data_IF_985746485785
#
_entry.id   IF_985746485785
#
_cell.length_a   1.000
_cell.length_b   1.000
_cell.length_c   1.000
_cell.angle_alpha   90.00
_cell.angle_beta   90.00
_cell.angle_gamma   90.00
#
_symmetry.space_group_name_H-M   'P 1'
#
loop_
_entity.id
_entity.type
_entity.pdbx_description
1 polymer ?
#
# COMPACT_ATOMS: atom_id res chain seq x y z
N UNK A 1 -19.57 11.24 -4.05
CA UNK A 1 -17.89 11.28 -3.49
C UNK A 1 -17.10 11.29 -4.68
N UNK A 2 -15.94 12.27 -4.02
CA UNK A 2 -14.52 12.65 -4.91
C UNK A 2 -13.85 10.77 -4.15
N UNK A 3 -13.21 9.47 -5.17
CA UNK A 3 -12.22 8.65 -5.15
C UNK A 3 -11.27 8.84 -4.89
N UNK A 4 -10.14 8.23 -4.14
CA UNK A 4 -8.75 8.72 -3.94
C UNK A 4 -7.94 8.89 -4.84
N UNK A 5 -7.08 10.00 -5.14
CA UNK A 5 -6.41 9.96 -5.68
C UNK A 5 -4.92 9.94 -5.38
N UNK A 6 -3.67 10.01 -5.99
CA UNK A 6 -2.14 9.65 -5.55
C UNK A 6 -1.98 10.80 -4.98
N UNK A 7 -2.43 12.29 -4.83
CA UNK A 7 -2.34 13.05 -3.96
C UNK A 7 -2.64 13.25 -2.88
N UNK A 8 -4.00 12.16 -2.82
CA UNK A 8 -4.53 11.96 -1.38
C UNK A 8 -3.90 11.07 -0.53
N UNK A 9 -2.85 10.10 -1.19
CA UNK A 9 -2.00 9.25 -0.41
C UNK A 9 -0.42 9.97 0.61
N UNK A 10 -0.20 9.63 1.45
CA UNK A 10 0.47 9.91 1.88
C UNK A 10 1.73 8.84 2.52
N UNK A 11 2.82 9.21 2.02
CA UNK A 11 3.83 8.37 2.23
C UNK A 11 4.59 8.82 3.05
N UNK A 12 5.31 8.21 4.18
CA UNK A 12 6.39 9.17 5.34
C UNK A 12 6.98 7.84 5.23
N UNK A 13 8.39 7.55 4.97
CA UNK A 13 9.62 7.13 5.70
C UNK A 13 9.71 6.55 7.64
N UNK A 14 9.65 5.66 7.51
CA UNK A 14 9.49 5.52 9.26
C UNK A 14 11.27 4.83 9.55
N UNK A 15 11.44 4.03 8.99
CA UNK A 15 12.94 3.85 8.75
C UNK A 15 13.62 3.49 7.58
N UNK A 16 14.60 3.55 7.21
CA UNK A 16 15.28 3.56 6.29
C UNK A 16 16.60 2.78 6.20
N UNK A 17 16.47 1.99 5.96
CA UNK A 17 18.02 0.68 6.45
C UNK A 17 18.42 0.28 4.49
N UNK A 18 19.67 0.73 4.62
CA UNK A 18 20.70 -0.33 3.64
C UNK A 18 20.70 -1.41 3.75
N UNK A 19 20.26 -2.72 2.11
CA UNK A 19 19.89 -4.02 2.36
C UNK A 19 21.39 -3.90 3.06
N UNK A 20 21.98 -4.55 4.43
CA UNK A 20 22.89 -5.41 4.53
C UNK A 20 23.03 -6.84 4.19
N UNK A 21 23.67 -6.54 2.50
CA UNK A 21 23.97 -7.62 2.15
C UNK A 21 25.36 -7.48 1.92
N UNK A 22 26.44 -7.93 2.64
CA UNK A 22 28.09 -8.38 2.47
C UNK A 22 28.78 -6.95 2.73
N UNK A 23 29.52 -6.88 3.21
CA UNK A 23 30.52 -5.50 3.43
C UNK A 23 31.00 -4.85 2.50
N UNK A 24 31.31 -3.74 2.55
CA UNK A 24 31.96 -3.00 1.84
C UNK A 24 31.59 -3.16 0.05
N UNK A 25 30.29 -1.85 0.12
CA UNK A 25 30.63 -1.24 -1.10
C UNK A 25 29.95 0.24 -0.84
N UNK A 26 30.80 1.34 -0.31
CA UNK A 26 30.99 2.54 -1.12
C UNK A 26 31.18 2.68 -2.17
N UNK A 27 30.16 3.46 -3.26
CA UNK A 27 30.00 3.66 -4.44
C UNK A 27 29.34 2.54 -5.26
N UNK A 28 28.50 1.30 -4.97
CA UNK A 28 27.35 1.80 -5.81
C UNK A 28 25.79 2.01 -5.07
N UNK A 29 25.12 1.96 -5.92
CA UNK A 29 23.64 2.12 -5.22
C UNK A 29 23.05 1.09 -4.77
N UNK A 30 22.92 1.21 -3.66
CA UNK A 30 23.02 -0.38 -2.88
C UNK A 30 21.23 -0.25 -2.62
N UNK A 31 20.73 -1.48 -2.79
CA UNK A 31 19.52 -1.49 -2.81
C UNK A 31 19.11 -1.19 -0.92
N UNK A 32 18.10 -0.73 -1.30
CA UNK A 32 17.39 0.06 -0.14
C UNK A 32 16.07 -0.86 0.48
N UNK A 33 15.91 -0.89 2.12
CA UNK A 33 14.72 -1.75 2.36
C UNK A 33 14.13 -0.33 3.68
N UNK A 34 13.01 0.37 3.13
CA UNK A 34 12.85 1.49 3.66
C UNK A 34 11.14 1.05 4.09
N UNK A 35 11.12 1.22 5.48
CA UNK A 35 9.86 0.83 6.14
C UNK A 35 9.21 2.43 6.20
N UNK A 36 8.05 2.39 5.28
CA UNK A 36 7.00 3.72 5.03
C UNK A 36 5.57 3.37 5.96
N UNK A 37 4.91 4.11 6.25
CA UNK A 37 3.58 4.51 6.90
C UNK A 37 2.94 5.46 5.22
N UNK A 38 1.63 4.31 5.07
CA UNK A 38 1.26 5.29 4.08
C UNK A 38 0.01 5.11 4.57
N UNK A 39 -0.80 6.66 4.48
CA UNK A 39 -2.37 7.30 4.72
C UNK A 39 -2.61 7.99 4.12
N UNK A 40 -4.24 7.37 4.01
CA UNK A 40 -4.98 7.50 2.94
C UNK A 40 -6.18 7.38 3.42
N UNK A 41 -7.64 8.58 3.00
CA UNK A 41 -8.90 8.54 3.12
C UNK A 41 -9.05 9.44 4.77
N UNK A 42 -10.10 10.11 4.68
CA UNK A 42 -10.65 11.14 5.77
C UNK A 42 -11.85 11.13 6.09
N UNK A 43 -12.36 9.81 5.95
CA UNK A 43 -13.82 9.84 5.97
C UNK A 43 -14.89 10.13 4.67
N UNK A 44 -14.22 11.74 3.73
CA UNK A 44 -15.23 12.34 3.02
C UNK A 44 -14.54 11.69 1.63
N UNK A 45 -13.45 11.50 0.94
CA UNK A 45 -13.25 10.11 -0.05
C UNK A 45 -13.83 9.08 -0.09
N UNK A 46 -13.63 8.10 -1.38
CA UNK A 46 -14.21 6.95 -1.61
C UNK A 46 -12.83 6.31 -2.10
N UNK A 47 -13.67 4.57 -1.82
CA UNK A 47 -12.19 3.58 -2.45
C UNK A 47 -12.29 3.99 -4.23
N UNK A 48 -11.35 4.04 -4.71
CA UNK A 48 -11.89 3.74 -6.12
C UNK A 48 -11.56 2.76 -6.59
N UNK A 49 -12.26 2.50 -7.66
CA UNK A 49 -12.54 1.26 -8.12
C UNK A 49 -11.45 0.66 -8.88
N UNK A 50 -11.17 -0.40 -8.90
CA UNK A 50 -9.49 -0.94 -8.94
C UNK A 50 -8.23 -0.79 -8.16
N UNK A 51 -8.74 -0.32 -7.42
CA UNK A 51 -7.71 0.24 -6.44
C UNK A 51 -6.58 1.29 -6.01
N UNK A 52 -6.32 1.74 -5.29
CA UNK A 52 -6.08 3.22 -4.54
C UNK A 52 -4.36 3.44 -5.50
N UNK A 53 -4.75 4.76 -6.14
CA UNK A 53 -3.10 5.20 -6.94
C UNK A 53 -1.90 5.45 -6.32
N UNK A 54 -0.86 4.85 -6.12
CA UNK A 54 -0.28 5.36 -5.22
C UNK A 54 0.46 6.11 -5.91
N UNK A 55 1.59 7.19 -4.90
CA UNK A 55 2.51 8.42 -5.97
C UNK A 55 3.56 7.35 -5.79
N UNK A 56 4.06 8.89 -6.67
CA UNK A 56 5.87 8.39 -7.02
C UNK A 56 6.50 7.65 -6.17
N UNK A 57 7.64 6.43 -7.18
CA UNK A 57 8.06 5.91 -6.27
C UNK A 57 9.58 7.18 -5.32
N UNK A 58 9.24 8.04 -5.28
CA UNK A 58 10.66 9.06 -4.88
C UNK A 58 10.01 9.04 -3.65
N UNK A 59 8.06 8.82 -3.05
CA UNK A 59 7.69 8.99 -1.93
C UNK A 59 7.81 8.07 -1.23
N UNK A 60 8.39 6.73 -1.64
CA UNK A 60 9.38 5.63 -1.04
C UNK A 60 10.44 5.33 -0.49
N UNK A 61 11.50 6.62 -1.16
CA UNK A 61 12.89 6.79 -1.28
C UNK A 61 13.58 5.69 -1.77
N UNK A 62 13.14 5.76 -3.18
CA UNK A 62 13.45 5.03 -4.19
C UNK A 62 13.52 5.94 -5.28
N UNK A 63 15.17 6.11 -6.10
CA UNK A 63 15.65 6.91 -6.88
C UNK A 63 15.46 6.68 -8.41
N UNK A 64 15.56 5.07 -8.47
CA UNK A 64 15.33 4.73 -10.40
C UNK A 64 14.23 3.58 -9.97
N UNK A 65 14.14 2.64 -9.06
CA UNK A 65 13.28 1.64 -9.07
C UNK A 65 12.22 0.89 -7.50
N UNK A 66 11.48 1.00 -7.43
CA UNK A 66 10.78 -0.16 -6.98
C UNK A 66 10.57 -1.37 -7.02
N UNK A 67 11.16 -2.26 -6.26
CA UNK A 67 10.80 -3.51 -6.77
C UNK A 67 9.74 -4.18 -6.60
N UNK A 68 9.43 -4.35 -5.03
CA UNK A 68 8.07 -4.51 -4.17
C UNK A 68 7.51 -3.64 -3.03
N UNK A 69 6.56 -3.79 -2.72
CA UNK A 69 5.97 -3.57 -1.71
C UNK A 69 5.24 -4.59 -0.89
N UNK A 70 6.10 -4.93 0.87
CA UNK A 70 4.73 -5.70 1.44
C UNK A 70 4.03 -4.99 2.55
N UNK A 71 3.30 -5.07 2.21
CA UNK A 71 2.26 -4.66 3.35
C UNK A 71 2.07 -5.35 4.80
N UNK A 72 2.48 -4.59 5.41
CA UNK A 72 2.97 -5.23 6.73
C UNK A 72 1.63 -5.07 7.70
N UNK A 73 0.34 -4.15 7.59
CA UNK A 73 0.35 -3.90 8.69
C UNK A 73 -1.43 -4.79 9.16
N UNK A 74 -1.36 -4.88 10.20
CA UNK A 74 -2.56 -5.35 11.01
C UNK A 74 -3.99 -4.01 11.27
N UNK A 75 -4.87 -4.08 10.08
CA UNK A 75 -5.79 -2.72 9.89
C UNK A 75 -6.65 -3.64 10.81
N UNK A 76 -7.19 -2.18 11.57
CA UNK A 76 -8.89 -2.26 11.78
C UNK A 76 -9.60 -2.32 11.11
N UNK A 77 -9.79 -2.08 10.01
CA UNK A 77 -10.93 -2.17 8.65
C UNK A 77 -11.26 -3.30 8.50
N UNK A 78 -10.71 -4.64 8.90
CA UNK A 78 -10.40 -5.87 8.59
C UNK A 78 -10.20 -6.12 7.05
N UNK A 79 -10.19 -4.87 6.22
CA UNK A 79 -9.70 -5.26 5.09
C UNK A 79 -8.15 -5.90 4.70
N UNK A 80 -8.14 -6.63 3.55
CA UNK A 80 -6.66 -7.41 2.93
C UNK A 80 -6.38 -6.01 2.15
N UNK A 81 -5.13 -6.13 1.97
CA UNK A 81 -4.42 -4.91 1.00
C UNK A 81 -3.18 -5.81 0.39
N UNK A 82 -3.23 -5.82 -0.87
CA UNK A 82 -1.73 -6.21 -1.63
C UNK A 82 -1.16 -5.19 -2.66
N UNK A 83 -0.20 -5.13 -3.02
CA UNK A 83 0.52 -4.21 -3.83
C UNK A 83 0.36 -5.00 -5.20
N UNK A 84 -0.23 -4.21 -6.35
CA UNK A 84 -0.35 -4.03 -7.79
C UNK A 84 0.86 -3.87 -8.17
N UNK A 85 1.76 -4.21 -8.73
CA UNK A 85 2.95 -3.67 -9.21
C UNK A 85 3.00 -3.05 -10.50
N UNK A 86 2.43 -4.20 -11.23
CA UNK A 86 2.15 -3.12 -12.59
C UNK A 86 1.43 -2.15 -12.89
N UNK A 87 0.36 -2.00 -12.11
CA UNK A 87 -0.45 -0.56 -12.32
C UNK A 87 -0.29 0.64 -10.71
N UNK A 88 0.69 -0.18 -10.01
CA UNK A 88 1.35 1.08 -8.93
C UNK A 88 -0.32 1.59 -7.88
N UNK A 89 -0.81 0.54 -7.64
CA UNK A 89 -2.21 0.40 -6.69
C UNK A 89 -2.20 -0.51 -5.70
N UNK A 90 -2.48 0.00 -4.85
CA UNK A 90 -2.92 -0.75 -3.45
C UNK A 90 -4.15 -1.40 -4.01
N UNK A 91 -4.41 -3.02 -4.25
CA UNK A 91 -5.91 -3.23 -4.56
C UNK A 91 -6.25 -3.99 -2.79
N UNK A 92 -7.80 -3.58 -2.60
CA UNK A 92 -8.25 -4.35 -1.19
C UNK A 92 -9.23 -5.10 -1.49
N UNK A 93 -9.31 -6.21 -0.24
CA UNK A 93 -9.72 -7.63 -0.59
C UNK A 93 -10.50 -7.83 0.76
N UNK A 94 -11.73 -7.96 0.41
CA UNK A 94 -12.94 -8.43 2.07
C UNK A 94 -11.59 -9.68 2.64
N UNK A 95 -11.35 -9.65 3.69
CA UNK A 95 -11.35 -10.78 4.64
C UNK A 95 -12.23 -11.74 4.37
N UNK A 96 -11.45 -13.02 4.47
CA UNK A 96 -12.45 -14.44 4.64
C UNK A 96 -13.12 -14.04 5.97
N UNK A 97 -14.58 -14.24 5.36
CA UNK A 97 -15.55 -13.98 6.64
C UNK A 97 -16.40 -14.91 6.44
N UNK A 98 -16.83 -16.23 6.71
CA UNK A 98 -17.94 -17.25 6.46
C UNK A 98 -18.84 -16.91 7.10
N UNK A 99 -20.08 -16.40 6.75
CA UNK A 99 -21.54 -15.45 7.45
C UNK A 99 -22.73 -16.13 6.72
N UNK A 100 -23.39 -17.29 6.77
CA UNK A 100 -24.35 -18.19 6.85
C UNK A 100 -25.29 -16.95 6.14
N UNK A 101 -26.22 -17.45 4.70
CA UNK A 101 -27.10 -16.65 4.41
C UNK A 101 -27.17 -15.73 3.35
N UNK A 102 -25.93 -15.02 2.65
CA UNK A 102 -25.80 -14.03 2.23
C UNK A 102 -24.00 -13.82 1.57
N UNK A 103 -23.75 -14.47 0.35
CA UNK A 103 -22.03 -14.32 0.12
C UNK A 103 -20.65 -13.33 0.78
N UNK A 104 -20.38 -14.38 1.75
CA UNK A 104 -18.92 -13.50 1.71
C UNK A 104 -18.48 -14.58 0.95
N UNK A 105 -17.28 -13.80 -0.45
CA UNK A 105 -16.65 -14.46 -0.73
C UNK A 105 -14.87 -13.84 -0.07
N UNK A 106 -14.22 -14.70 0.39
CA UNK A 106 -12.91 -14.57 0.95
C UNK A 106 -12.27 -14.36 -0.69
N UNK A 107 -11.55 -13.42 -0.35
CA UNK A 107 -10.22 -13.29 -1.42
C UNK A 107 -11.14 -12.50 -2.92
N UNK A 108 -12.12 -11.61 -2.70
CA UNK A 108 -12.49 -11.06 -4.02
C UNK A 108 -12.37 -9.92 -3.58
N UNK A 109 -11.82 -9.15 -4.62
CA UNK A 109 -10.96 -7.76 -5.18
C UNK A 109 -12.54 -6.76 -4.90
N UNK A 110 -12.31 -5.59 -3.84
CA UNK A 110 -12.91 -5.18 -3.33
C UNK A 110 -13.46 -3.64 -4.39
N UNK A 111 -14.55 -4.01 -5.16
CA UNK A 111 -15.13 -3.29 -6.69
C UNK A 111 -15.66 -1.89 -6.05
N UNK A 112 -16.53 -1.70 -5.15
CA UNK A 112 -17.10 -0.51 -5.02
C UNK A 112 -16.85 0.55 -4.55
N UNK A 113 -17.35 1.56 -5.18
CA UNK A 113 -16.81 3.24 -4.96
C UNK A 113 -17.31 4.12 -4.22
N UNK A 114 -17.76 3.27 -3.71
CA UNK A 114 -18.96 4.14 -2.88
C UNK A 114 -19.05 4.23 -1.40
N UNK A 115 -18.22 3.43 -0.97
CA UNK A 115 -17.94 3.32 0.38
C UNK A 115 -16.70 4.53 1.39
N UNK A 116 -16.91 5.02 2.20
CA UNK A 116 -15.91 5.94 2.31
C UNK A 116 -14.88 5.13 3.49
N UNK A 117 -14.15 6.02 2.51
CA UNK A 117 -12.59 5.15 3.18
C UNK A 117 -12.19 6.36 4.14
N UNK A 118 -12.45 5.83 5.36
CA UNK A 118 -11.88 6.31 6.94
C UNK A 118 -10.25 6.38 6.63
N UNK A 119 -9.72 6.82 7.90
CA UNK A 119 -8.62 7.42 7.78
C UNK A 119 -7.53 6.25 8.01
N UNK A 120 -7.67 5.25 7.25
CA UNK A 120 -6.46 3.87 6.98
C UNK A 120 -4.94 4.51 7.03
N UNK A 121 -4.33 3.96 8.17
CA UNK A 121 -3.28 3.90 8.35
C UNK A 121 -2.16 2.37 7.75
N UNK A 122 -1.65 2.24 7.06
CA UNK A 122 -0.67 1.10 6.35
C UNK A 122 0.77 0.95 6.69
N UNK A 123 1.21 0.04 7.35
CA UNK A 123 2.30 0.37 7.43
C UNK A 123 3.23 -1.12 6.07
N UNK A 124 4.27 -0.27 5.31
CA UNK A 124 4.60 -1.19 4.78
C UNK A 124 6.44 -1.56 4.64
N UNK A 125 6.82 -2.62 3.96
CA UNK A 125 8.14 -2.32 3.50
C UNK A 125 8.07 -2.03 1.86
N UNK A 126 9.28 -1.34 2.02
CA UNK A 126 9.36 -0.93 0.13
C UNK A 126 10.93 -1.36 0.31
N UNK A 127 11.04 -1.83 -0.74
CA UNK A 127 12.38 -2.15 -1.03
C UNK A 127 12.60 -2.24 -2.78
N UNK A 128 13.63 -1.77 -2.81
CA UNK A 128 14.57 -0.66 -4.21
C UNK A 128 15.51 -0.18 -4.58
N UNK A 129 15.80 0.45 -5.59
CA UNK A 129 17.08 1.21 -5.38
C UNK A 129 17.18 2.63 -5.83
#
# INVERSE_FOLDING_TARGET
MTAIAAANVTVTTVQSAPSARGGQRMFEESRKNNLVKIVFGDGSLTYPTGGIPMPAIGNFGMRRFLEYISILSDNLDAFIYKWDFPNQKIRIYYPTQQTGGAGNRAGVEFGVSDVPALNTTLYAEAVGW
#
